data_IF_405919208752
#
_entry.id   IF_405919208752
#
_cell.length_a   1.000
_cell.length_b   1.000
_cell.length_c   1.000
_cell.angle_alpha   90.00
_cell.angle_beta   90.00
_cell.angle_gamma   90.00
#
_symmetry.space_group_name_H-M   'P 1'
#
loop_
_entity.id
_entity.type
_entity.pdbx_description
1 polymer ?
#
# COMPACT_ATOMS: atom_id res chain seq x y z
N UNK A 1 4.53 -23.46 6.27
CA UNK A 1 5.69 -22.51 6.77
C UNK A 1 6.70 -23.12 7.07
N UNK A 2 7.70 -23.36 6.20
CA UNK A 2 9.28 -24.19 7.07
C UNK A 2 9.93 -23.24 7.89
N UNK A 3 9.60 -22.15 7.94
CA UNK A 3 10.45 -21.52 9.11
C UNK A 3 9.63 -20.03 9.48
N UNK A 4 9.56 -19.96 10.79
CA UNK A 4 8.71 -19.31 11.80
C UNK A 4 8.51 -17.83 11.45
N UNK A 5 9.90 -17.68 10.59
CA UNK A 5 9.71 -16.25 10.02
C UNK A 5 9.11 -15.78 9.34
N UNK A 6 8.75 -16.64 7.95
CA UNK A 6 8.01 -16.52 6.95
C UNK A 6 6.82 -15.89 7.29
N UNK A 7 6.21 -16.18 8.38
CA UNK A 7 4.63 -15.49 9.05
C UNK A 7 4.81 -13.92 8.53
N UNK A 8 6.10 -13.07 8.81
CA UNK A 8 5.65 -11.62 8.44
C UNK A 8 5.63 -11.10 7.15
N UNK A 9 5.84 -12.25 6.40
CA UNK A 9 5.41 -12.17 4.93
C UNK A 9 3.66 -11.88 4.65
N UNK A 10 3.20 -12.76 5.48
CA UNK A 10 1.57 -12.44 5.18
C UNK A 10 0.75 -11.06 5.78
N UNK A 11 1.86 -10.69 6.45
CA UNK A 11 1.29 -9.02 7.30
C UNK A 11 1.79 -7.83 5.84
N UNK A 12 2.69 -8.11 5.14
CA UNK A 12 3.06 -6.92 3.74
C UNK A 12 1.60 -7.76 2.89
N UNK A 13 1.57 -9.24 2.58
CA UNK A 13 0.60 -9.36 1.36
C UNK A 13 -0.90 -8.69 1.93
N UNK A 14 -1.31 -9.04 3.13
CA UNK A 14 -2.78 -8.59 4.01
C UNK A 14 -2.66 -7.20 3.50
N UNK A 15 -2.16 -6.75 4.18
CA UNK A 15 -1.37 -4.71 3.59
C UNK A 15 -1.89 -4.58 2.22
N UNK A 16 -0.85 -5.17 0.88
CA UNK A 16 -0.86 -5.32 -0.42
C UNK A 16 -2.61 -5.28 -0.68
N UNK A 17 -3.38 -6.96 -0.20
CA UNK A 17 -4.76 -6.69 -0.87
C UNK A 17 -5.54 -5.77 -0.20
N UNK A 18 -5.32 -5.16 0.61
CA UNK A 18 -6.16 -3.95 1.22
C UNK A 18 -5.58 -2.41 0.56
N UNK A 19 -4.33 -2.44 0.56
CA UNK A 19 -4.73 -0.82 -0.84
C UNK A 19 -4.47 -1.32 -2.04
N UNK A 20 -4.62 -2.15 -2.85
CA UNK A 20 -5.08 -2.81 -3.98
C UNK A 20 -6.54 -2.41 -4.40
N UNK A 21 -7.28 -2.86 -2.83
CA UNK A 21 -8.70 -2.59 -2.93
C UNK A 21 -8.97 -0.87 -2.41
N UNK A 22 -7.78 -0.40 -1.83
CA UNK A 22 -8.32 0.82 -1.81
C UNK A 22 -8.49 1.53 -3.26
N UNK A 23 -7.31 0.87 -4.06
CA UNK A 23 -6.81 1.66 -5.55
C UNK A 23 -7.88 1.33 -6.15
N UNK A 24 -8.47 0.51 -6.52
CA UNK A 24 -9.54 0.19 -7.05
C UNK A 24 -11.08 1.04 -6.94
N UNK A 25 -11.72 1.42 -5.89
CA UNK A 25 -12.01 2.53 -5.19
C UNK A 25 -12.14 3.83 -5.59
N UNK A 26 -10.71 4.45 -5.40
CA UNK A 26 -10.23 5.41 -6.46
C UNK A 26 -10.20 5.34 -7.69
N UNK A 27 -9.97 4.24 -8.28
CA UNK A 27 -10.26 3.97 -9.68
C UNK A 27 -11.56 4.10 -10.02
N UNK A 28 -12.38 3.53 -9.24
CA UNK A 28 -14.01 3.24 -10.17
C UNK A 28 -14.19 5.45 -10.01
N UNK A 29 -13.86 5.82 -8.17
CA UNK A 29 -14.58 7.74 -8.38
C UNK A 29 -14.10 8.34 -9.58
N UNK A 30 -12.52 8.18 -9.99
CA UNK A 30 -12.46 8.67 -10.95
C UNK A 30 -13.11 8.17 -12.49
N UNK A 31 -13.09 7.25 -12.59
CA UNK A 31 -14.22 6.63 -13.88
C UNK A 31 -15.79 7.25 -13.89
N UNK A 32 -16.22 7.33 -12.63
CA UNK A 32 -17.47 7.56 -12.90
C UNK A 32 -17.60 9.29 -12.90
N UNK A 33 -16.30 9.68 -12.40
CA UNK A 33 -16.53 11.55 -12.44
C UNK A 33 -16.15 11.96 -14.33
N UNK A 34 -15.34 10.79 -14.84
CA UNK A 34 -15.41 11.12 -16.01
C UNK A 34 -16.45 10.64 -17.26
N UNK A 35 -17.44 10.27 -16.71
CA UNK A 35 -18.94 9.77 -17.26
C UNK A 35 -19.72 10.75 -17.11
N UNK A 36 -19.48 11.85 -16.33
CA UNK A 36 -19.84 12.65 -15.72
C UNK A 36 -20.90 12.59 -14.62
N UNK A 37 -20.86 11.87 -13.72
CA UNK A 37 -21.40 11.64 -12.06
C UNK A 37 -20.26 12.46 -11.44
N UNK A 38 -19.95 13.90 -11.40
CA UNK A 38 -19.59 14.50 -10.86
C UNK A 38 -19.49 14.55 -9.12
N UNK A 39 -20.34 13.61 -8.18
CA UNK A 39 -21.04 13.94 -7.05
C UNK A 39 -20.10 14.16 -6.16
N UNK A 40 -18.38 13.70 -6.29
CA UNK A 40 -17.55 13.23 -5.19
C UNK A 40 -16.67 14.78 -4.95
N UNK A 41 -17.21 15.78 -6.08
CA UNK A 41 -15.61 16.45 -6.60
C UNK A 41 -15.46 17.79 -5.21
N UNK A 42 -16.93 17.96 -4.44
CA UNK A 42 -16.20 18.69 -3.12
C UNK A 42 -15.37 18.39 -2.43
N UNK A 43 -15.31 17.33 -2.27
CA UNK A 43 -14.33 16.48 -1.16
C UNK A 43 -12.95 15.90 -2.05
N UNK A 44 -13.32 15.08 -2.62
CA UNK A 44 -12.16 14.28 -3.62
C UNK A 44 -12.31 15.27 -4.82
N UNK A 45 -11.49 15.95 -5.11
CA UNK A 45 -11.18 16.54 -6.82
C UNK A 45 -10.23 15.47 -7.61
N UNK A 46 -10.61 15.67 -8.71
CA UNK A 46 -10.25 14.70 -9.38
C UNK A 46 -8.37 14.57 -9.76
N UNK A 47 -7.60 15.50 -9.25
CA UNK A 47 -6.38 15.45 -9.26
C UNK A 47 -5.64 14.74 -8.00
N UNK A 48 -6.27 14.88 -7.17
CA UNK A 48 -6.34 14.15 -5.34
C UNK A 48 -6.49 12.85 -5.94
N UNK A 49 -7.77 12.38 -6.70
CA UNK A 49 -8.36 11.19 -6.97
C UNK A 49 -7.36 10.36 -7.57
N UNK A 50 -6.58 11.29 -8.87
CA UNK A 50 -5.76 10.56 -9.27
C UNK A 50 -4.24 10.41 -8.44
N UNK A 51 -3.77 11.14 -7.87
CA UNK A 51 -2.79 11.22 -7.11
C UNK A 51 -2.46 10.08 -5.63
N UNK A 52 -4.00 10.07 -5.83
CA UNK A 52 -3.92 8.05 -4.45
C UNK A 52 -4.09 7.59 -4.89
N UNK A 53 -4.41 7.26 -6.57
CA UNK A 53 -4.81 6.08 -6.97
C UNK A 53 -3.10 5.63 -7.65
N UNK A 54 -2.44 6.71 -8.59
CA UNK A 54 -1.41 6.55 -8.73
C UNK A 54 -0.14 6.13 -7.87
N UNK A 55 -0.30 6.76 -6.70
CA UNK A 55 0.83 6.29 -5.59
C UNK A 55 0.25 5.39 -4.86
N UNK A 56 -1.22 4.64 -4.57
CA UNK A 56 -1.18 3.60 -4.29
C UNK A 56 -0.83 2.33 -5.14
N UNK A 57 -0.93 2.46 -6.05
CA UNK A 57 -0.45 1.58 -7.16
C UNK A 57 0.72 0.97 -7.11
N UNK A 58 1.78 1.93 -6.71
CA UNK A 58 3.03 1.92 -6.52
C UNK A 58 3.63 0.94 -5.26
N UNK A 59 2.81 2.03 -3.89
CA UNK A 59 2.78 1.33 -2.99
C UNK A 59 2.71 -0.55 -2.20
N UNK A 60 1.76 -0.52 -3.15
CA UNK A 60 0.92 -1.59 -2.72
C UNK A 60 1.70 -3.09 -3.59
N UNK A 61 2.08 -2.77 -4.83
CA UNK A 61 3.39 -3.82 -5.86
C UNK A 61 4.06 -3.64 -4.61
N UNK A 62 4.55 -2.94 -4.48
CA UNK A 62 6.08 -2.56 -3.51
C UNK A 62 6.22 -3.33 -2.04
N UNK A 63 4.77 -3.51 -1.61
CA UNK A 63 4.55 -4.15 0.14
C UNK A 63 4.39 -5.66 -0.65
N UNK A 64 3.94 -5.74 -1.73
CA UNK A 64 3.80 -7.28 -2.30
C UNK A 64 5.37 -7.86 -2.51
N UNK A 65 6.18 -7.17 -3.21
CA UNK A 65 7.13 -7.28 -3.50
C UNK A 65 8.23 -7.64 -2.36
N UNK A 66 8.15 -7.08 -1.13
CA UNK A 66 8.94 -7.25 0.40
C UNK A 66 8.07 -8.20 0.75
N UNK A 67 6.76 -8.72 0.50
CA UNK A 67 6.38 -9.93 0.97
C UNK A 67 7.04 -10.89 0.34
N UNK A 68 7.01 -11.10 -0.64
CA UNK A 68 7.38 -12.26 -1.11
C UNK A 68 9.27 -12.69 -1.25
N UNK A 69 9.76 -11.64 -1.29
CA UNK A 69 11.22 -11.66 -0.60
C UNK A 69 11.44 -12.36 1.00
N UNK A 70 10.06 -11.94 1.53
CA UNK A 70 10.05 -12.14 2.96
C UNK A 70 9.25 -13.41 3.38
N UNK A 71 9.07 -14.09 2.45
CA UNK A 71 8.56 -15.75 1.97
C UNK A 71 9.97 -16.46 1.43
N UNK A 72 10.37 -16.08 0.33
CA UNK A 72 11.69 -16.74 -0.55
C UNK A 72 12.58 -17.40 0.23
N UNK A 73 13.32 -15.60 0.75
CA UNK A 73 14.53 -15.25 1.09
C UNK A 73 14.80 -16.63 1.97
N UNK A 74 13.95 -16.86 3.80
CA UNK A 74 14.23 -17.94 4.15
C UNK A 74 14.33 -19.34 3.74
N UNK A 75 13.25 -19.65 2.82
CA UNK A 75 12.74 -21.04 2.00
C UNK A 75 14.31 -21.15 1.49
N UNK A 76 15.00 -20.54 0.11
CA UNK A 76 16.12 -20.48 -0.40
C UNK A 76 17.18 -20.19 0.71
N UNK A 77 17.47 -19.79 1.31
CA UNK A 77 18.60 -19.88 2.04
C UNK A 77 18.87 -20.96 3.43
N UNK A 78 17.85 -21.53 3.46
CA UNK A 78 17.52 -22.63 4.42
C UNK A 78 17.88 -22.15 6.08
N UNK A 79 17.29 -20.99 6.30
CA UNK A 79 17.61 -20.32 7.72
C UNK A 79 16.76 -19.62 7.40
N UNK A 80 16.41 -19.30 9.00
CA UNK A 80 15.53 -17.69 9.82
C UNK A 80 16.07 -16.46 9.29
N UNK A 81 15.49 -15.58 9.09
CA UNK A 81 15.60 -14.31 8.54
C UNK A 81 16.71 -13.47 9.86
N UNK A 82 17.63 -12.95 9.74
CA UNK A 82 18.39 -12.54 10.62
C UNK A 82 17.81 -11.71 11.67
N UNK A 83 16.78 -10.60 11.55
CA UNK A 83 16.45 -9.85 12.69
C UNK A 83 14.45 -10.24 12.09
N UNK A 84 13.89 -10.78 12.34
CA UNK A 84 12.53 -10.60 13.05
C UNK A 84 12.13 -9.25 12.36
N UNK A 85 11.89 -8.71 13.89
CA UNK A 85 11.77 -7.61 14.35
C UNK A 85 12.00 -6.36 13.64
N UNK A 86 12.96 -6.32 12.80
CA UNK A 86 13.76 -5.21 11.21
C UNK A 86 12.22 -4.91 10.33
N UNK A 87 11.74 -6.58 9.95
CA UNK A 87 10.55 -6.39 9.25
C UNK A 87 9.28 -6.12 9.38
N UNK A 88 9.24 -6.33 10.63
CA UNK A 88 7.53 -5.81 11.68
C UNK A 88 8.32 -3.76 11.55
N UNK A 89 9.17 -3.62 11.80
CA UNK A 89 9.37 -2.36 11.69
C UNK A 89 9.66 -1.76 10.38
N UNK A 90 9.87 -2.40 9.46
CA UNK A 90 9.87 -1.64 7.85
C UNK A 90 8.13 -1.59 7.73
N UNK A 91 7.60 -3.05 8.15
CA UNK A 91 5.80 -3.10 7.79
C UNK A 91 5.21 -1.77 8.12
N UNK A 92 5.60 -1.47 9.42
CA UNK A 92 5.32 -0.60 10.52
C UNK A 92 4.78 1.09 9.68
N UNK A 93 6.55 1.00 9.91
CA UNK A 93 6.88 2.39 8.56
C UNK A 93 6.32 2.70 7.46
N UNK A 94 5.95 1.30 6.58
CA UNK A 94 5.53 1.77 5.20
C UNK A 94 4.14 1.79 5.55
N UNK A 95 3.24 1.19 6.28
CA UNK A 95 1.82 1.57 6.46
C UNK A 95 1.78 3.08 6.96
N UNK A 96 2.27 3.46 8.09
CA UNK A 96 2.41 4.44 8.83
C UNK A 96 2.71 5.89 7.70
N UNK A 97 3.96 5.61 6.70
CA UNK A 97 3.97 6.67 5.68
C UNK A 97 2.84 6.79 4.72
N UNK A 98 2.51 5.23 4.16
CA UNK A 98 1.18 5.04 3.33
C UNK A 98 0.04 6.20 3.35
N UNK A 99 -0.52 5.78 5.30
CA UNK A 99 -1.50 6.68 5.62
C UNK A 99 -1.27 7.80 5.51
N UNK A 100 -0.01 8.41 5.90
CA UNK A 100 0.48 10.00 6.40
C UNK A 100 -0.03 10.54 4.60
N UNK A 101 0.76 10.33 3.87
CA UNK A 101 0.85 10.56 2.52
C UNK A 101 -0.74 10.21 1.67
N UNK A 102 -1.93 9.16 2.22
CA UNK A 102 -3.03 9.28 1.87
C UNK A 102 -3.66 11.15 2.56
N UNK A 103 -3.96 10.77 3.90
CA UNK A 103 -4.19 12.29 4.26
C UNK A 103 -3.51 13.04 4.03
N UNK A 104 -2.42 13.22 3.93
CA UNK A 104 -1.62 14.26 3.04
C UNK A 104 -2.94 14.54 1.72
N UNK A 105 -2.70 13.78 0.89
CA UNK A 105 -3.35 14.18 -0.37
C UNK A 105 -4.68 14.71 -0.63
N UNK A 106 -5.63 14.33 0.72
CA UNK A 106 -6.98 15.37 0.55
C UNK A 106 -6.86 16.79 1.34
N UNK A 107 -5.16 16.90 2.11
CA UNK A 107 -5.57 18.87 2.98
C UNK A 107 -4.26 19.32 2.02
N UNK A 108 -4.01 18.95 0.80
CA UNK A 108 -3.11 19.28 -0.08
C UNK A 108 -1.48 19.77 0.86
N UNK A 109 -1.17 19.31 1.74
CA UNK A 109 -0.38 19.62 2.43
C UNK A 109 1.12 19.29 1.61
N UNK A 110 1.50 19.07 0.38
CA UNK A 110 2.17 19.23 -0.70
C UNK A 110 2.57 20.81 -1.27
N UNK A 111 1.29 21.34 -1.27
CA UNK A 111 0.82 22.20 -1.83
C UNK A 111 1.37 23.99 -1.39
N UNK A 112 2.95 23.83 -1.07
CA UNK A 112 3.32 24.85 -0.44
C UNK A 112 4.76 25.58 -1.19
#
# INVERSE_FOLDING_TARGET
MKFQSQKVAWLFFATSLVLLALQLVYGFIMGFAHMGYDGLHEWIPFNTARAVHTNLLVVWILSGFMGAAYYIIPEETDRELIAPKLAYVQWAALVIVGVIAIVGFHFNWWEG
#
